data_IF_201213671881
#
_entry.id   IF_201213671881
#
_cell.length_a   1.000
_cell.length_b   1.000
_cell.length_c   1.000
_cell.angle_alpha   90.00
_cell.angle_beta   90.00
_cell.angle_gamma   90.00
#
_symmetry.space_group_name_H-M   'P 1'
#
loop_
_entity.id
_entity.type
_entity.pdbx_description
1 polymer ?
#
# COMPACT_ATOMS: atom_id res chain seq x y z
N UNK A 1 25.17 11.62 2.42
CA UNK A 1 24.95 10.67 3.27
C UNK A 1 24.71 9.47 2.68
N UNK A 2 25.55 8.14 2.56
CA UNK A 2 25.50 6.87 2.00
C UNK A 2 24.25 5.92 2.35
N UNK A 3 23.70 5.14 1.66
CA UNK A 3 22.57 4.61 1.93
C UNK A 3 22.45 3.61 0.89
N UNK A 4 22.27 2.14 1.87
CA UNK A 4 21.94 0.86 0.54
C UNK A 4 20.75 0.63 1.08
N UNK A 5 19.94 0.93 0.11
CA UNK A 5 18.70 0.69 -0.42
C UNK A 5 18.54 -1.10 -0.69
N UNK A 6 17.73 -2.16 -0.27
CA UNK A 6 17.45 -3.58 -0.50
C UNK A 6 15.91 -3.36 -0.92
N UNK A 7 15.42 -4.04 -2.02
CA UNK A 7 14.32 -4.53 -2.35
C UNK A 7 14.19 -5.58 -3.27
N UNK A 8 13.23 -6.12 -3.07
CA UNK A 8 12.77 -7.38 -3.73
C UNK A 8 12.53 -7.35 -5.17
N UNK A 9 13.17 -7.81 -6.14
CA UNK A 9 12.53 -7.76 -7.75
C UNK A 9 12.57 -6.34 -8.47
N UNK A 10 11.99 -6.47 -9.09
CA UNK A 10 12.19 -5.14 -10.20
C UNK A 10 11.37 -3.69 -9.52
N UNK A 11 11.78 -2.70 -8.31
CA UNK A 11 11.24 -1.93 -8.41
C UNK A 11 10.27 -1.25 -9.31
N UNK A 12 10.26 -1.33 -10.29
CA UNK A 12 9.42 -0.75 -11.76
C UNK A 12 7.74 -1.19 -11.39
N UNK A 13 7.72 -2.16 -10.84
CA UNK A 13 6.39 -3.19 -10.97
C UNK A 13 5.79 -2.15 -9.96
N UNK A 14 4.37 -2.32 -10.58
CA UNK A 14 3.33 -1.22 -9.96
C UNK A 14 2.48 -1.87 -8.97
N UNK A 15 3.20 -1.25 -7.64
CA UNK A 15 2.38 -1.85 -6.43
C UNK A 15 3.13 -0.75 -5.62
N UNK A 16 2.20 -0.83 -4.40
CA UNK A 16 2.37 0.30 -3.17
C UNK A 16 3.14 0.28 -2.82
N UNK A 17 4.09 -1.13 -2.00
CA UNK A 17 5.05 -0.92 -1.31
C UNK A 17 6.51 -0.41 -2.66
N UNK A 18 6.35 -0.66 -3.73
CA UNK A 18 7.28 0.05 -4.83
C UNK A 18 7.60 1.41 -4.50
N UNK A 19 6.07 1.63 -4.78
CA UNK A 19 6.17 3.16 -4.90
C UNK A 19 6.15 4.43 -4.19
N UNK A 20 5.80 3.90 -2.72
CA UNK A 20 6.44 4.40 -1.82
C UNK A 20 8.42 4.29 -1.77
N UNK A 21 8.90 3.29 -2.34
CA UNK A 21 9.96 3.10 -1.90
C UNK A 21 11.12 3.92 -2.85
N UNK A 22 10.11 3.83 -4.17
CA UNK A 22 11.04 4.87 -5.13
C UNK A 22 10.58 6.48 -4.95
N UNK A 23 9.59 6.60 -4.31
CA UNK A 23 9.40 8.17 -3.87
C UNK A 23 10.31 8.29 -2.72
N UNK A 24 10.21 7.24 -1.66
CA UNK A 24 11.35 7.66 -0.62
C UNK A 24 12.86 7.66 -1.43
N UNK A 25 13.17 7.38 -1.71
CA UNK A 25 14.90 7.00 -2.16
C UNK A 25 14.89 7.94 -3.51
N UNK A 26 13.92 8.94 -4.04
CA UNK A 26 14.49 9.34 -4.78
C UNK A 26 14.27 11.34 -4.00
N UNK A 27 13.07 11.40 -3.03
CA UNK A 27 13.24 12.16 -2.24
C UNK A 27 14.75 12.35 -1.40
N UNK A 28 14.98 11.17 -0.65
CA UNK A 28 16.19 11.42 -0.10
C UNK A 28 17.27 11.63 -1.02
N UNK A 29 17.59 11.05 -2.05
CA UNK A 29 18.72 12.07 -3.68
C UNK A 29 18.43 13.19 -3.42
N UNK A 30 17.28 13.33 -3.69
CA UNK A 30 16.92 15.37 -3.76
C UNK A 30 17.67 16.06 -2.65
N UNK A 31 17.45 15.75 -1.29
CA UNK A 31 17.97 16.02 -0.48
C UNK A 31 19.49 15.65 0.00
N UNK A 32 20.37 15.44 -1.23
CA UNK A 32 21.80 14.99 -1.21
C UNK A 32 22.21 13.73 -0.66
N UNK A 33 21.73 12.61 -0.41
CA UNK A 33 22.22 11.29 0.15
C UNK A 33 22.68 10.58 -1.35
N UNK A 34 23.42 9.93 -1.12
CA UNK A 34 23.93 8.58 -2.03
C UNK A 34 23.57 7.66 -1.74
N UNK A 35 21.48 7.36 -2.66
CA UNK A 35 21.20 6.09 -2.68
C UNK A 35 21.68 5.25 -3.36
N UNK A 36 21.69 3.55 -3.37
CA UNK A 36 22.14 2.94 -3.67
C UNK A 36 21.62 2.03 -3.71
N UNK A 37 20.50 2.00 -4.73
CA UNK A 37 19.94 0.81 -4.91
C UNK A 37 20.15 -0.83 -4.78
N UNK A 38 20.14 -1.92 -4.21
CA UNK A 38 20.00 -3.25 -4.37
C UNK A 38 19.02 -3.92 -4.86
N UNK A 39 18.61 -4.26 -6.33
CA UNK A 39 17.46 -5.27 -6.36
C UNK A 39 17.38 -6.64 -6.10
N UNK A 40 16.97 -7.34 -5.33
CA UNK A 40 17.46 -9.10 -5.18
C UNK A 40 16.46 -9.58 -6.21
N UNK A 41 17.13 -10.54 -6.85
CA UNK A 41 16.62 -11.48 -7.30
C UNK A 41 15.28 -12.10 -6.82
N UNK A 42 14.54 -13.26 -7.31
CA UNK A 42 13.83 -14.17 -6.39
C UNK A 42 12.21 -13.93 -6.11
N UNK A 43 11.79 -15.18 -5.54
CA UNK A 43 10.14 -14.29 -5.49
C UNK A 43 9.78 -14.19 -3.53
N UNK A 44 10.33 -13.07 -3.39
CA UNK A 44 10.14 -12.61 -1.94
C UNK A 44 8.58 -12.39 -1.61
N UNK A 45 8.67 -12.62 0.04
CA UNK A 45 9.03 -13.36 0.64
C UNK A 45 8.96 -14.73 0.48
N UNK A 46 9.11 -15.51 -0.34
CA UNK A 46 9.52 -16.64 -0.17
C UNK A 46 10.64 -17.04 -1.40
N UNK A 47 11.95 -16.40 -1.20
CA UNK A 47 12.64 -16.60 -1.72
C UNK A 47 13.44 -17.86 -1.75
N UNK A 48 14.23 -18.51 -3.06
CA UNK A 48 15.20 -19.50 -3.53
C UNK A 48 16.64 -19.52 -2.41
N UNK A 49 17.28 -20.64 -2.17
CA UNK A 49 18.64 -20.41 -1.88
C UNK A 49 19.72 -19.78 -2.43
N UNK A 50 19.55 -19.41 -3.54
CA UNK A 50 20.01 -18.83 -4.42
C UNK A 50 19.83 -16.93 -4.23
N UNK A 51 18.36 -16.62 -3.78
CA UNK A 51 18.42 -15.49 -3.72
C UNK A 51 18.55 -14.69 -2.11
N UNK A 52 18.87 -15.99 -0.99
CA UNK A 52 19.52 -16.02 0.32
C UNK A 52 20.94 -15.75 0.30
N UNK A 53 21.63 -16.38 -0.60
CA UNK A 53 23.01 -16.42 -0.50
C UNK A 53 23.50 -15.11 -1.53
N UNK A 54 23.05 -14.28 -2.12
CA UNK A 54 23.09 -13.29 -2.95
C UNK A 54 22.88 -12.03 -1.94
N UNK A 55 21.98 -12.14 -1.10
CA UNK A 55 21.54 -11.51 -0.16
C UNK A 55 22.67 -11.31 1.02
N UNK A 56 22.87 -12.42 1.36
CA UNK A 56 23.91 -13.08 2.42
C UNK A 56 25.49 -12.04 1.85
N UNK A 57 25.74 -12.49 0.73
CA UNK A 57 27.20 -11.70 -0.09
C UNK A 57 27.15 -10.41 -0.18
N UNK A 58 26.11 -9.66 -0.30
CA UNK A 58 25.49 -8.16 -0.25
C UNK A 58 26.22 -7.89 1.05
N UNK A 59 25.08 -8.15 1.89
CA UNK A 59 25.41 -7.44 3.13
C UNK A 59 26.49 -7.93 3.88
N UNK A 60 27.33 -9.01 3.55
CA UNK A 60 28.29 -9.15 4.06
C UNK A 60 29.61 -8.54 3.75
N UNK A 61 29.54 -8.09 2.45
CA UNK A 61 30.71 -6.83 1.60
C UNK A 61 30.52 -5.38 1.83
N UNK A 62 29.43 -4.85 2.51
CA UNK A 62 29.00 -3.79 3.07
C UNK A 62 29.89 -3.18 3.89
N UNK A 63 30.27 -2.11 4.09
CA UNK A 63 31.26 -1.58 5.13
C UNK A 63 30.81 -1.39 6.78
N UNK A 64 31.45 -1.69 7.42
CA UNK A 64 31.42 -1.51 9.12
C UNK A 64 30.25 -0.20 9.33
N UNK A 65 29.47 -0.11 10.09
CA UNK A 65 28.58 1.05 10.07
C UNK A 65 27.94 1.79 8.67
N UNK A 66 27.70 0.65 7.60
CA UNK A 66 27.32 1.03 6.70
C UNK A 66 25.33 0.97 7.38
N UNK A 67 25.15 1.93 6.55
CA UNK A 67 23.60 2.22 6.59
C UNK A 67 22.88 1.83 5.45
N UNK A 68 21.66 0.33 5.92
CA UNK A 68 21.28 -0.25 4.91
C UNK A 68 19.41 -0.29 5.31
N UNK A 69 18.99 0.16 4.21
CA UNK A 69 17.52 -0.06 4.06
C UNK A 69 17.18 -0.91 3.68
N UNK A 70 16.28 -2.03 4.31
CA UNK A 70 15.72 -2.81 3.85
C UNK A 70 14.24 -3.42 3.49
N UNK A 71 13.74 -3.71 2.44
CA UNK A 71 12.26 -3.69 2.37
C UNK A 71 11.35 -5.25 3.54
N UNK A 72 10.66 -4.66 3.90
CA UNK A 72 9.86 -6.18 4.90
C UNK A 72 9.70 -7.21 4.19
N UNK A 73 9.45 -7.21 3.18
CA UNK A 73 9.46 -8.51 2.17
C UNK A 73 10.84 -9.48 2.13
N UNK A 74 11.63 -8.61 1.85
CA UNK A 74 13.05 -8.82 2.37
C UNK A 74 13.26 -9.59 3.85
N UNK A 75 13.34 -8.01 4.71
CA UNK A 75 13.52 -8.26 5.62
C UNK A 75 13.24 -9.48 6.53
N UNK A 76 11.60 -9.28 6.27
CA UNK A 76 10.92 -10.05 6.98
C UNK A 76 11.67 -11.89 6.58
N UNK A 77 12.40 -12.53 6.13
CA UNK A 77 12.96 -14.04 5.80
C UNK A 77 13.98 -13.91 6.14
N UNK A 78 14.94 -13.16 6.47
CA UNK A 78 16.25 -13.26 6.28
C UNK A 78 16.97 -13.05 7.53
N UNK A 79 16.12 -13.47 8.35
CA UNK A 79 16.41 -12.70 9.94
C UNK A 79 17.96 -13.51 10.59
N UNK A 80 18.15 -14.57 9.97
CA UNK A 80 19.88 -14.76 10.59
C UNK A 80 20.61 -14.21 10.18
N UNK A 81 20.37 -13.86 8.54
CA UNK A 81 21.21 -12.86 8.03
C UNK A 81 20.97 -11.49 8.81
N UNK A 82 20.45 -11.06 9.44
CA UNK A 82 20.07 -9.71 10.03
C UNK A 82 21.21 -9.61 11.03
N UNK A 83 20.85 -11.10 11.51
CA UNK A 83 21.56 -11.14 13.33
C UNK A 83 22.75 -11.40 13.09
N UNK A 84 23.58 -11.61 12.06
CA UNK A 84 24.64 -12.06 11.91
C UNK A 84 25.59 -10.53 11.41
N UNK A 85 24.88 -9.75 11.16
CA UNK A 85 25.01 -8.36 10.88
C UNK A 85 24.59 -7.14 11.57
N UNK A 86 23.72 -7.59 11.85
CA UNK A 86 23.12 -6.23 13.00
C UNK A 86 24.34 -5.79 14.15
N UNK A 87 25.28 -6.32 14.48
CA UNK A 87 26.28 -5.55 14.90
C UNK A 87 27.04 -4.38 14.31
N UNK A 88 27.62 -4.74 13.41
CA UNK A 88 28.22 -3.98 12.09
C UNK A 88 27.72 -3.27 11.49
N UNK A 89 26.42 -3.30 10.99
CA UNK A 89 25.48 -2.79 9.70
C UNK A 89 24.49 -1.74 10.85
N UNK A 90 23.83 -1.29 9.72
CA UNK A 90 22.90 -0.05 10.22
C UNK A 90 21.98 -0.18 9.69
N UNK A 91 20.45 -1.38 10.50
CA UNK A 91 19.85 -2.15 9.85
C UNK A 91 18.49 -0.86 10.05
N UNK A 92 17.93 -1.00 9.35
CA UNK A 92 16.41 -0.54 9.00
C UNK A 92 15.75 -1.50 7.78
N UNK A 93 14.89 -1.32 9.00
CA UNK A 93 13.40 -2.28 8.16
C UNK A 93 12.06 -1.74 7.90
N UNK A 94 11.92 -1.60 6.79
CA UNK A 94 10.94 -1.17 6.10
C UNK A 94 9.14 -2.10 6.00
N UNK A 95 8.71 -1.60 7.23
CA UNK A 95 7.36 -2.92 7.06
C UNK A 95 6.55 -2.04 6.52
N UNK A 96 6.19 -2.26 4.86
CA UNK A 96 4.81 -1.47 4.43
C UNK A 96 3.86 -2.64 4.73
N UNK A 97 3.56 -3.99 5.10
CA UNK A 97 2.52 -4.60 5.50
C UNK A 97 3.54 -5.95 6.20
N UNK A 98 3.28 -5.98 7.72
CA UNK A 98 3.40 -7.20 8.36
C UNK A 98 3.29 -8.75 7.62
N UNK A 99 4.32 -9.31 7.39
CA UNK A 99 3.81 -10.64 6.63
C UNK A 99 2.94 -11.93 7.76
N UNK A 100 3.22 -11.59 8.99
CA UNK A 100 2.47 -12.32 9.71
C UNK A 100 1.04 -12.54 9.52
N UNK A 101 0.19 -11.06 9.55
CA UNK A 101 -0.88 -10.65 9.49
C UNK A 101 -1.42 -10.59 8.20
N UNK A 102 -0.76 -10.40 6.93
CA UNK A 102 -1.04 -10.98 5.45
C UNK A 102 -1.90 -12.09 5.77
N UNK A 103 -3.13 -11.98 4.76
CA UNK A 103 -3.59 -12.64 4.83
C UNK A 103 -3.80 -14.29 3.89
N UNK A 104 -2.62 -15.44 4.40
CA UNK A 104 -1.79 -15.94 3.68
C UNK A 104 -2.81 -17.13 3.74
N UNK A 105 -3.15 -18.26 2.80
CA UNK A 105 -3.92 -19.16 2.60
C UNK A 105 -3.53 -20.45 3.57
N UNK A 106 -2.53 -20.17 5.06
CA UNK A 106 -1.96 -20.81 5.17
C UNK A 106 -1.64 -20.34 6.73
N UNK A 107 -2.08 -20.59 8.35
CA UNK A 107 -2.09 -20.23 9.20
C UNK A 107 -0.12 -20.49 9.99
N UNK A 108 -0.13 -22.11 9.33
CA UNK A 108 1.71 -22.23 9.70
C UNK A 108 2.56 -21.38 9.34
N UNK A 109 2.19 -20.65 8.14
CA UNK A 109 2.65 -19.66 7.16
C UNK A 109 3.33 -18.26 7.80
N UNK A 110 1.88 -17.84 8.23
CA UNK A 110 1.72 -16.79 8.98
C UNK A 110 2.83 -16.78 10.45
N UNK A 111 2.66 -17.58 11.20
CA UNK A 111 3.59 -18.28 12.17
C UNK A 111 5.06 -18.27 12.33
N UNK A 112 5.58 -19.10 10.83
CA UNK A 112 6.67 -18.62 10.67
C UNK A 112 7.65 -17.30 10.03
N UNK A 113 6.33 -16.87 9.42
CA UNK A 113 6.81 -15.72 8.85
C UNK A 113 6.77 -14.09 10.46
N UNK A 114 5.86 -14.51 11.32
CA UNK A 114 6.00 -14.02 12.19
C UNK A 114 7.35 -14.18 13.17
N UNK A 115 7.89 -15.65 13.38
CA UNK A 115 9.27 -15.54 13.95
C UNK A 115 10.04 -14.97 13.45
N UNK A 116 10.04 -15.11 12.50
CA UNK A 116 11.21 -14.55 11.65
C UNK A 116 11.22 -13.08 11.42
N UNK A 117 10.31 -12.66 11.41
CA UNK A 117 10.46 -10.87 11.39
C UNK A 117 10.48 -10.62 12.63
N UNK A 118 9.97 -11.11 13.20
CA UNK A 118 10.35 -10.70 14.92
C UNK A 118 11.63 -10.66 15.36
N UNK A 119 12.33 -11.71 14.70
CA UNK A 119 13.50 -12.15 14.95
C UNK A 119 14.31 -10.81 14.57
N UNK A 120 13.91 -10.67 13.11
CA UNK A 120 14.91 -9.53 11.78
C UNK A 120 14.11 -7.81 12.43
N UNK A 121 13.09 -7.77 12.85
CA UNK A 121 12.88 -6.62 13.41
C UNK A 121 13.44 -5.95 15.10
N UNK A 122 13.45 -6.83 16.16
CA UNK A 122 14.15 -6.78 17.25
C UNK A 122 15.49 -6.60 16.89
N UNK A 123 16.34 -7.30 15.92
CA UNK A 123 17.96 -6.53 15.64
C UNK A 123 17.78 -5.38 14.66
N UNK A 124 16.77 -4.64 14.28
CA UNK A 124 17.31 -3.74 13.20
C UNK A 124 17.26 -2.32 14.52
N UNK A 125 17.91 -1.50 14.12
CA UNK A 125 18.21 -0.02 14.90
C UNK A 125 17.24 0.78 14.84
N UNK A 126 16.65 0.54 13.47
CA UNK A 126 15.18 1.54 13.72
C UNK A 126 14.21 0.39 12.68
N UNK A 127 12.73 0.43 12.57
CA UNK A 127 11.77 0.12 11.96
C UNK A 127 10.73 1.17 11.20
N UNK A 128 10.55 0.93 10.27
CA UNK A 128 9.90 2.14 9.38
C UNK A 128 8.47 1.28 9.27
N UNK A 129 7.34 2.04 9.34
CA UNK A 129 6.00 1.37 9.33
C UNK A 129 5.13 2.53 8.41
N UNK A 130 4.39 2.18 7.61
CA UNK A 130 3.34 3.50 6.96
C UNK A 130 2.26 4.31 7.38
N UNK A 131 2.17 3.19 8.67
CA UNK A 131 1.21 4.52 9.70
C UNK A 131 0.99 4.24 11.36
N UNK A 132 0.13 4.71 11.86
CA UNK A 132 -0.02 4.67 13.20
C UNK A 132 -0.39 2.93 13.33
N UNK A 133 -1.49 2.79 12.61
CA UNK A 133 -2.56 1.47 12.63
C UNK A 133 -0.91 0.11 12.25
N UNK A 134 -0.23 0.43 11.47
CA UNK A 134 0.92 -0.47 11.43
C UNK A 134 2.20 -0.25 12.84
N UNK A 135 2.26 0.73 13.14
CA UNK A 135 2.88 0.79 14.85
C UNK A 135 2.10 -0.07 16.16
N UNK A 136 0.81 0.43 16.10
CA UNK A 136 -0.19 -0.25 16.74
C UNK A 136 -0.33 -1.99 17.08
N UNK A 137 -0.36 -2.32 15.62
CA UNK A 137 0.12 -3.53 15.45
C UNK A 137 0.92 -4.10 15.90
N UNK A 138 2.63 -3.65 15.38
CA UNK A 138 3.99 -4.21 15.74
C UNK A 138 4.08 -4.33 17.34
N UNK A 139 3.41 -3.37 18.03
CA UNK A 139 3.40 -2.97 19.56
C UNK A 139 2.50 -4.18 19.90
N UNK A 140 1.29 -4.48 19.41
CA UNK A 140 0.18 -5.60 20.06
C UNK A 140 0.14 -6.91 20.07
N UNK A 141 1.13 -7.18 18.70
CA UNK A 141 1.35 -8.84 18.21
C UNK A 141 2.57 -8.98 18.67
N UNK A 142 3.29 -8.99 19.66
CA UNK A 142 4.38 -9.57 20.79
C UNK A 142 5.83 -9.30 19.64
N UNK A 143 5.47 -8.39 18.90
CA UNK A 143 7.19 -8.12 17.98
C UNK A 143 8.59 -8.11 18.79
N UNK A 144 8.06 -7.62 20.02
CA UNK A 144 9.49 -7.18 20.99
C UNK A 144 10.28 -6.55 20.71
N UNK A 145 9.44 -5.28 20.43
CA UNK A 145 10.54 -4.12 19.48
C UNK A 145 10.08 -3.04 20.31
N UNK A 146 11.15 -2.20 21.13
CA UNK A 146 11.18 -1.22 21.76
C UNK A 146 10.11 -0.24 20.94
N UNK A 147 9.29 0.98 21.62
CA UNK A 147 8.37 1.74 20.89
C UNK A 147 9.42 3.11 20.38
N UNK A 148 10.38 3.32 20.56
CA UNK A 148 11.10 4.37 20.34
C UNK A 148 11.66 3.79 18.60
N UNK A 149 12.07 2.65 18.78
CA UNK A 149 12.61 2.35 17.35
C UNK A 149 11.77 1.99 16.23
N UNK A 150 10.79 2.41 16.13
CA UNK A 150 9.74 1.95 15.45
C UNK A 150 8.94 3.42 14.96
N UNK A 151 9.24 4.11 13.79
CA UNK A 151 9.39 5.33 13.14
C UNK A 151 7.89 5.10 12.00
N UNK A 152 6.76 6.22 12.78
CA UNK A 152 5.65 6.11 11.30
C UNK A 152 6.30 7.29 10.19
N UNK A 153 6.46 6.90 9.11
CA UNK A 153 6.60 7.82 7.95
C UNK A 153 5.48 7.37 6.53
N UNK A 154 4.82 8.18 7.01
CA UNK A 154 3.25 7.94 5.92
C UNK A 154 3.76 8.29 4.38
N UNK A 155 2.84 7.76 3.80
CA UNK A 155 2.88 7.97 2.18
C UNK A 155 2.95 9.36 1.94
N UNK A 156 3.71 10.17 1.31
CA UNK A 156 3.18 11.56 0.65
C UNK A 156 2.02 11.88 -0.43
N UNK A 157 1.23 12.67 -0.34
CA UNK A 157 0.37 13.35 -1.74
C UNK A 157 1.04 14.29 -2.01
N UNK A 158 1.68 14.28 -3.41
CA UNK A 158 1.74 15.37 -4.50
C UNK A 158 1.25 16.31 -4.62
N UNK A 159 1.18 17.31 -5.01
CA UNK A 159 0.08 18.50 -5.60
C UNK A 159 -0.68 17.74 -6.76
N UNK A 160 -1.91 17.21 -7.14
CA UNK A 160 -2.84 16.44 -7.80
C UNK A 160 -3.82 17.37 -8.38
N UNK A 161 -4.43 17.45 -9.29
CA UNK A 161 -5.25 18.16 -9.50
C UNK A 161 -6.93 17.77 -9.74
N UNK A 162 -7.44 18.44 -9.00
CA UNK A 162 -8.75 18.35 -8.04
C UNK A 162 -9.97 17.84 -9.26
N UNK A 163 -10.60 17.63 -8.92
CA UNK A 163 -12.33 17.43 -9.89
C UNK A 163 -12.80 18.50 -9.24
N UNK A 164 -13.89 19.28 -10.32
CA UNK A 164 -14.37 20.33 -9.96
C UNK A 164 -16.01 20.43 -10.21
N UNK A 165 -16.36 19.45 -10.48
CA UNK A 165 -17.62 18.85 -10.79
C UNK A 165 -18.27 18.07 -10.74
N UNK A 166 -18.79 17.49 -10.04
CA UNK A 166 -19.70 16.24 -10.47
C UNK A 166 -21.01 15.78 -10.71
N UNK A 167 -21.77 14.75 -11.55
CA UNK A 167 -22.93 14.67 -12.06
C UNK A 167 -24.01 14.64 -11.14
N UNK A 168 -24.80 14.36 -11.54
CA UNK A 168 -26.07 13.92 -10.12
C UNK A 168 -26.06 12.76 -9.73
N UNK A 169 -25.54 11.74 -10.65
CA UNK A 169 -25.49 9.98 -9.91
C UNK A 169 -24.26 10.06 -10.44
N UNK A 170 -23.41 9.18 -9.74
CA UNK A 170 -22.33 8.61 -10.37
C UNK A 170 -22.48 7.23 -10.82
N UNK A 171 -22.26 7.31 -12.16
CA UNK A 171 -22.13 6.37 -12.98
C UNK A 171 -20.48 5.91 -13.38
N UNK A 172 -19.39 6.42 -13.65
CA UNK A 172 -18.52 5.57 -13.62
C UNK A 172 -17.56 5.60 -12.31
N UNK A 173 -17.95 4.18 -12.20
CA UNK A 173 -16.75 3.54 -10.92
C UNK A 173 -15.27 3.62 -10.88
N UNK A 174 -14.66 3.55 -10.22
CA UNK A 174 -12.94 3.94 -10.34
C UNK A 174 -12.54 2.81 -9.23
N UNK A 175 -11.82 2.05 -9.53
CA UNK A 175 -11.16 0.85 -8.44
C UNK A 175 -9.81 0.57 -8.94
N UNK A 176 -9.10 1.20 -8.27
CA UNK A 176 -7.17 1.50 -8.55
C UNK A 176 -6.46 0.91 -7.67
N UNK A 177 -6.47 -0.51 -7.68
CA UNK A 177 -5.67 -1.77 -7.12
C UNK A 177 -5.30 -3.21 -8.36
N UNK A 178 -4.11 -3.68 -8.00
CA UNK A 178 -3.74 -4.73 -8.07
C UNK A 178 -5.37 -5.51 -8.41
N UNK A 179 -5.60 -6.75 -9.25
CA UNK A 179 -6.43 -7.44 -9.26
C UNK A 179 -5.74 -8.69 -9.00
N UNK A 180 -6.50 -8.74 -7.59
CA UNK A 180 -5.73 -9.57 -6.28
C UNK A 180 -6.43 -10.37 -5.58
N UNK A 181 -6.75 -11.53 -4.76
CA UNK A 181 -7.63 -12.14 -4.09
C UNK A 181 -8.01 -11.22 -2.66
N UNK A 182 -7.40 -10.27 -2.08
CA UNK A 182 -7.06 -9.40 -0.43
C UNK A 182 -7.88 -7.95 -1.24
N UNK A 183 -7.48 -7.45 -2.46
CA UNK A 183 -8.18 -6.44 -2.92
C UNK A 183 -9.87 -6.42 -3.35
N UNK A 184 -10.23 -7.53 -3.07
CA UNK A 184 -11.94 -7.39 -3.71
C UNK A 184 -13.05 -7.30 -4.18
N UNK A 185 -11.99 -7.52 -5.34
CA UNK A 185 -12.42 -7.06 -7.04
C UNK A 185 -14.17 -8.14 -7.65
N UNK A 186 -13.78 -9.67 -6.63
CA UNK A 186 -15.09 -10.08 -6.96
C UNK A 186 -15.94 -9.87 -6.07
N UNK A 187 -15.62 -9.19 -4.84
CA UNK A 187 -16.15 -8.68 -4.17
C UNK A 187 -17.51 -7.80 -4.52
N UNK A 188 -16.63 -6.73 -5.17
CA UNK A 188 -17.30 -5.15 -5.95
C UNK A 188 -18.13 -6.01 -7.07
N UNK A 189 -17.73 -7.08 -7.78
CA UNK A 189 -18.34 -7.47 -8.52
C UNK A 189 -19.54 -7.98 -8.32
N UNK A 190 -19.37 -8.87 -7.25
CA UNK A 190 -21.00 -9.47 -7.03
C UNK A 190 -22.03 -8.57 -6.67
N UNK A 191 -21.47 -7.11 -6.09
CA UNK A 191 -22.43 -6.27 -5.50
C UNK A 191 -23.19 -5.48 -6.75
N UNK A 192 -22.03 -5.26 -7.96
CA UNK A 192 -22.85 -4.44 -8.59
C UNK A 192 -23.63 -5.81 -9.74
N UNK A 193 -23.06 -6.48 -9.58
CA UNK A 193 -24.19 -7.76 -10.57
C UNK A 193 -25.56 -7.60 -10.27
N UNK A 194 -25.96 -7.09 -8.99
CA UNK A 194 -27.44 -6.83 -8.47
C UNK A 194 -28.10 -5.92 -8.82
N UNK A 195 -27.31 -4.55 -9.31
CA UNK A 195 -27.54 -3.74 -10.20
C UNK A 195 -27.44 -3.20 -11.56
N UNK A 196 -28.06 -4.24 -12.39
CA UNK A 196 -27.47 -4.25 -13.67
C UNK A 196 -28.73 -3.01 -14.53
N UNK A 197 -29.41 -2.66 -13.50
CA UNK A 197 -30.98 -1.80 -13.85
C UNK A 197 -30.47 -0.56 -13.85
N UNK A 198 -29.34 -0.15 -13.23
CA UNK A 198 -28.69 1.36 -12.59
C UNK A 198 -27.37 0.97 -14.36
N UNK A 199 -27.68 2.40 -14.76
CA UNK A 199 -26.41 2.45 -15.72
C UNK A 199 -25.42 2.94 -14.66
N UNK A 200 -24.05 2.10 -14.74
CA UNK A 200 -22.89 2.43 -14.22
C UNK A 200 -21.52 1.80 -15.09
N UNK A 201 -20.53 1.81 -14.91
CA UNK A 201 -19.60 1.09 -15.68
C UNK A 201 -18.17 1.34 -14.50
N UNK A 202 -17.89 0.15 -14.31
CA UNK A 202 -16.58 0.12 -13.60
C UNK A 202 -15.51 -0.13 -14.13
N UNK A 203 -14.61 0.45 -13.94
CA UNK A 203 -12.96 0.73 -14.55
C UNK A 203 -12.09 -0.04 -13.27
N UNK A 204 -11.32 -0.51 -13.70
CA UNK A 204 -10.05 -1.42 -12.83
C UNK A 204 -8.82 -1.23 -13.28
N UNK A 205 -8.09 -0.70 -12.43
CA UNK A 205 -6.86 -0.41 -12.77
C UNK A 205 -5.49 -0.62 -11.96
N UNK A 206 -4.81 -1.78 -12.60
CA UNK A 206 -3.97 -2.38 -11.65
C UNK A 206 -4.05 -4.18 -12.53
N UNK A 207 -2.55 -4.20 -11.60
CA UNK A 207 -1.81 -5.83 -12.53
C UNK A 207 -2.88 -6.89 -12.24
N UNK A 208 -2.91 -7.38 -13.93
CA UNK A 208 -3.69 -8.69 -14.16
C UNK A 208 -2.71 -9.85 -14.34
N UNK A 209 -1.53 -9.62 -13.91
CA UNK A 209 -0.27 -10.58 -13.67
C UNK A 209 0.14 -10.81 -12.16
N UNK A 210 -0.27 -10.30 -11.39
CA UNK A 210 0.13 -11.02 -9.84
C UNK A 210 -0.79 -12.08 -9.10
N UNK A 211 -1.76 -12.05 -9.45
CA UNK A 211 -2.36 -13.84 -8.94
C UNK A 211 -3.56 -14.15 -10.63
N UNK A 212 -2.53 -14.47 -11.63
CA UNK A 212 -3.60 -14.75 -12.87
C UNK A 212 -4.45 -15.76 -12.57
N UNK A 213 -4.46 -16.98 -11.37
CA UNK A 213 -5.52 -17.53 -10.95
C UNK A 213 -6.98 -16.77 -11.01
N UNK A 214 -6.55 -15.99 -9.54
CA UNK A 214 -7.60 -15.02 -9.39
C UNK A 214 -8.02 -14.09 -10.55
N UNK A 215 -7.50 -13.78 -11.11
CA UNK A 215 -7.64 -12.98 -12.77
C UNK A 215 -8.66 -13.51 -13.29
N UNK A 216 -8.24 -14.38 -13.99
CA UNK A 216 -9.08 -15.74 -14.83
C UNK A 216 -10.08 -16.03 -14.05
N UNK A 217 -10.38 -16.39 -12.67
CA UNK A 217 -11.92 -16.77 -12.12
C UNK A 217 -12.71 -15.08 -12.30
N UNK A 218 -11.87 -13.96 -12.50
CA UNK A 218 -12.60 -12.26 -12.04
C UNK A 218 -13.53 -12.44 -13.56
N UNK A 219 -12.64 -12.14 -14.44
CA UNK A 219 -13.01 -12.62 -16.03
C UNK A 219 -13.68 -13.27 -16.40
N UNK A 220 -13.83 -14.79 -15.62
CA UNK A 220 -14.92 -15.55 -16.11
C UNK A 220 -16.42 -15.19 -14.99
N UNK A 221 -15.85 -14.53 -14.00
CA UNK A 221 -17.46 -13.94 -13.36
C UNK A 221 -17.61 -12.51 -13.96
N UNK A 222 -17.18 -12.02 -14.80
CA UNK A 222 -17.60 -11.18 -15.62
C UNK A 222 -18.74 -11.58 -16.72
N UNK A 223 -18.38 -12.39 -17.26
CA UNK A 223 -19.22 -13.76 -18.43
C UNK A 223 -20.47 -14.18 -18.06
N UNK A 224 -19.84 -14.66 -16.76
CA UNK A 224 -21.02 -15.31 -16.06
C UNK A 224 -22.17 -14.20 -15.55
N UNK A 225 -22.01 -12.90 -15.43
CA UNK A 225 -22.88 -12.22 -14.95
C UNK A 225 -22.83 -11.28 -16.49
N UNK A 226 -23.04 -11.06 -17.57
CA UNK A 226 -23.25 -10.52 -18.64
C UNK A 226 -22.88 -9.58 -18.74
N UNK A 227 -21.48 -8.77 -18.03
CA UNK A 227 -20.64 -7.94 -18.01
C UNK A 227 -19.62 -6.93 -18.49
N UNK A 228 -19.32 -7.33 -19.22
CA UNK A 228 -18.18 -7.13 -20.35
C UNK A 228 -18.09 -6.10 -20.76
N UNK A 229 -19.08 -5.46 -21.28
CA UNK A 229 -19.68 -4.03 -21.67
C UNK A 229 -18.92 -2.91 -20.32
N UNK A 230 -19.27 -3.39 -19.57
CA UNK A 230 -19.74 -2.55 -17.88
C UNK A 230 -18.20 -2.43 -17.43
N UNK A 231 -17.74 -3.42 -17.62
CA UNK A 231 -16.48 -3.93 -16.46
C UNK A 231 -15.26 -3.52 -17.27
N UNK A 232 -14.61 -2.45 -17.13
CA UNK A 232 -13.25 -2.49 -18.12
C UNK A 232 -11.79 -2.55 -17.42
N UNK A 233 -11.49 -3.81 -17.55
CA UNK A 233 -9.47 -4.10 -16.91
C UNK A 233 -8.79 -3.47 -18.02
N UNK A 234 -8.62 -2.24 -16.87
CA UNK A 234 -6.99 -1.49 -17.47
C UNK A 234 -5.86 -1.84 -17.76
N UNK A 235 -5.40 -2.62 -17.01
CA UNK A 235 -4.09 -3.61 -16.46
C UNK A 235 -3.53 -2.35 -15.60
N UNK A 236 -2.46 -2.49 -15.27
CA UNK A 236 -1.22 -1.85 -14.51
C UNK A 236 -1.19 -0.45 -15.59
N UNK A 237 -1.33 0.75 -14.77
CA UNK A 237 -1.37 1.85 -15.64
C UNK A 237 -0.51 2.98 -14.85
N UNK A 238 -0.21 4.33 -14.82
CA UNK A 238 0.83 5.06 -14.13
C UNK A 238 0.66 6.46 -14.72
N UNK A 239 1.06 7.44 -13.97
CA UNK A 239 1.42 9.10 -14.54
C UNK A 239 -0.24 9.52 -15.10
N UNK A 240 -0.20 9.88 -16.27
CA UNK A 240 -1.05 10.53 -17.14
C UNK A 240 -2.20 10.10 -17.38
N UNK A 241 -2.39 8.31 -17.50
CA UNK A 241 -3.16 7.85 -17.96
C UNK A 241 -3.92 7.39 -16.59
N UNK A 242 -3.40 7.18 -15.40
CA UNK A 242 -4.24 7.19 -13.88
C UNK A 242 -4.60 8.63 -13.59
N UNK A 243 -3.78 9.86 -13.71
CA UNK A 243 -4.99 10.63 -13.25
C UNK A 243 -5.96 11.00 -14.38
N UNK A 244 -5.78 10.78 -15.57
CA UNK A 244 -7.09 10.46 -16.44
C UNK A 244 -8.00 9.82 -15.82
N UNK A 245 -7.90 8.67 -15.42
CA UNK A 245 -8.86 8.01 -14.75
C UNK A 245 -9.66 9.00 -13.44
N UNK A 246 -8.59 8.98 -12.44
CA UNK A 246 -9.28 9.55 -11.19
C UNK A 246 -10.05 10.59 -11.56
N UNK A 247 -9.42 11.74 -12.30
CA UNK A 247 -10.29 12.78 -12.78
C UNK A 247 -11.97 12.70 -13.13
N UNK A 248 -11.85 11.75 -13.96
CA UNK A 248 -13.27 11.33 -14.85
C UNK A 248 -14.12 10.20 -14.08
N UNK A 249 -13.59 9.85 -13.16
CA UNK A 249 -14.43 8.86 -12.03
C UNK A 249 -15.42 9.85 -11.29
N UNK A 250 -16.50 9.38 -11.34
CA UNK A 250 -17.19 9.31 -10.16
C UNK A 250 -17.43 9.40 -8.70
N UNK A 251 -17.20 8.07 -8.74
CA UNK A 251 -17.26 7.84 -7.58
C UNK A 251 -16.17 6.13 -7.18
N UNK A 252 -15.06 6.82 -6.09
CA UNK A 252 -13.94 5.88 -6.30
C UNK A 252 -14.61 4.78 -5.22
N UNK A 253 -14.29 3.26 -5.51
CA UNK A 253 -14.53 2.32 -4.60
C UNK A 253 -13.62 1.04 -5.07
N UNK A 254 -12.88 1.06 -3.14
CA UNK A 254 -12.29 0.37 -2.46
C UNK A 254 -12.29 -0.73 -2.15
N UNK A 255 -12.71 -1.93 -2.16
CA UNK A 255 -13.19 -3.61 -1.63
C UNK A 255 -11.86 -3.77 -1.16
N UNK A 256 -10.69 -3.06 -0.48
CA UNK A 256 -9.78 -4.09 -0.21
C UNK A 256 -9.94 -4.45 1.22
N UNK A 257 -10.02 -5.65 1.46
CA UNK A 257 -10.03 -6.61 2.89
C UNK A 257 -9.43 -6.17 3.50
N UNK A 258 -8.22 -5.85 3.60
CA UNK A 258 -6.92 -5.34 4.88
C UNK A 258 -5.75 -4.33 3.88
N UNK A 259 -5.29 -3.49 4.85
CA UNK A 259 -4.67 -2.37 4.54
C UNK A 259 -3.85 -1.97 5.71
N UNK A 260 -2.67 -1.40 5.15
CA UNK A 260 -1.61 -1.01 6.44
C UNK A 260 -1.69 0.65 5.95
N UNK A 261 -2.23 1.16 4.94
CA UNK A 261 -2.24 2.59 5.06
C UNK A 261 -3.40 3.00 3.05
N UNK A 262 -3.29 1.57 2.25
CA UNK A 262 -4.41 1.80 1.18
C UNK A 262 -4.05 3.55 0.26
N UNK A 263 -2.77 3.65 -0.36
CA UNK A 263 -2.35 4.93 -0.93
C UNK A 263 -3.54 5.41 -1.59
N UNK A 264 -4.17 4.50 -2.86
CA UNK A 264 -4.86 4.61 -3.56
C UNK A 264 -6.52 5.70 -3.07
N UNK A 265 -6.68 5.04 -1.57
CA UNK A 265 -7.91 5.96 -0.72
C UNK A 265 -7.13 7.68 -1.11
N UNK A 266 -6.02 7.65 -0.16
CA UNK A 266 -5.60 9.19 -0.61
C UNK A 266 -5.07 9.75 -1.36
N UNK A 267 -4.99 8.96 -2.34
CA UNK A 267 -4.67 9.47 -4.00
C UNK A 267 -6.44 9.80 -4.60
N UNK A 268 -7.14 9.27 -4.26
CA UNK A 268 -9.09 9.21 -4.51
C UNK A 268 -9.29 10.39 -3.80
N UNK A 269 -9.14 10.78 -2.49
CA UNK A 269 -9.53 11.61 -2.06
C UNK A 269 -8.78 13.02 -2.06
N UNK A 270 -7.49 13.49 -2.43
CA UNK A 270 -6.68 14.11 -2.74
C UNK A 270 -7.39 14.60 -4.62
N UNK A 271 -7.70 13.87 -5.06
CA UNK A 271 -8.73 13.87 -6.83
C UNK A 271 -9.65 14.26 -5.90
N UNK A 272 -10.48 14.58 -5.15
CA UNK A 272 -11.72 15.10 -4.59
C UNK A 272 -12.84 13.83 -4.93
N UNK A 273 -12.43 12.85 -5.13
CA UNK A 273 -13.44 11.82 -5.37
C UNK A 273 -14.00 11.54 -4.26
N UNK A 274 -15.12 11.49 -4.11
CA UNK A 274 -16.45 10.48 -2.92
C UNK A 274 -15.65 9.59 -3.01
N UNK A 275 -15.75 8.48 -1.95
CA UNK A 275 -14.53 7.27 -1.56
C UNK A 275 -16.20 6.20 -1.13
N UNK A 276 -15.88 5.16 -1.31
CA UNK A 276 -16.58 3.62 -0.32
C UNK A 276 -15.43 2.40 -0.63
N UNK A 277 -14.95 2.59 1.39
CA UNK A 277 -14.28 1.59 1.18
C UNK A 277 -14.24 0.34 2.00
N UNK A 278 -13.87 -0.54 2.32
CA UNK A 278 -14.00 -1.55 3.37
C UNK A 278 -12.86 -1.09 4.74
N UNK A 279 -11.51 -0.39 4.26
CA UNK A 279 -10.85 -0.20 5.23
C UNK A 279 -10.96 0.73 6.00
N UNK A 280 -10.60 0.70 7.49
CA UNK A 280 -11.32 1.46 8.54
C UNK A 280 -10.32 2.46 8.34
N UNK A 281 -11.41 3.71 8.93
CA UNK A 281 -10.64 4.85 8.95
C UNK A 281 -9.62 4.88 9.99
N UNK A 282 -9.15 3.89 11.19
CA UNK A 282 -8.23 4.32 11.84
C UNK A 282 -6.72 3.03 10.83
N UNK A 283 -7.04 2.52 10.02
CA UNK A 283 -5.84 2.36 9.14
C UNK A 283 -5.13 3.54 8.40
N UNK A 284 -6.65 4.68 7.99
CA UNK A 284 -5.95 5.81 7.25
C UNK A 284 -6.58 7.07 7.12
N UNK A 285 -6.06 7.76 8.41
CA UNK A 285 -6.21 8.68 9.56
C UNK A 285 -6.43 9.85 8.46
N UNK A 286 -5.31 9.89 7.31
CA UNK A 286 -5.40 11.11 6.51
C UNK A 286 -6.70 10.71 6.03
N UNK A 287 -7.63 10.05 5.54
CA UNK A 287 -8.99 10.05 4.70
C UNK A 287 -9.68 11.18 5.64
N UNK A 288 -10.35 12.11 4.81
CA UNK A 288 -11.96 12.78 5.35
C UNK A 288 -13.08 11.48 5.23
N UNK A 289 -13.27 11.26 6.25
CA UNK A 289 -14.45 10.46 7.05
C UNK A 289 -15.92 11.14 6.47
N UNK A 290 -15.95 12.15 6.22
CA UNK A 290 -17.18 12.89 5.87
C UNK A 290 -17.54 12.67 4.46
N UNK A 291 -16.08 12.50 3.65
CA UNK A 291 -16.42 12.35 2.16
C UNK A 291 -16.15 10.64 1.67
N UNK A 292 -16.06 9.87 3.01
CA UNK A 292 -15.82 8.48 2.73
C UNK A 292 -16.75 7.34 3.43
N UNK A 293 -17.66 6.72 2.73
CA UNK A 293 -18.21 5.72 3.34
C UNK A 293 -17.41 4.70 3.54
N UNK A 294 -17.39 4.24 4.80
CA UNK A 294 -16.87 2.83 5.54
C UNK A 294 -17.82 1.44 5.55
N UNK A 295 -17.65 0.25 4.81
CA UNK A 295 -18.83 -0.72 5.34
C UNK A 295 -17.65 -2.18 6.11
N UNK A 296 -18.54 -2.52 6.03
CA UNK A 296 -17.33 -3.90 6.65
C UNK A 296 -16.90 -4.61 5.57
N UNK A 297 -15.60 -5.53 6.03
CA UNK A 297 -15.25 -6.30 5.09
C UNK A 297 -15.92 -7.18 4.77
N UNK A 298 -16.20 -8.16 3.57
CA UNK A 298 -16.36 -9.42 3.59
C UNK A 298 -18.33 -9.20 4.01
N UNK A 299 -19.12 -8.07 3.61
CA UNK A 299 -20.01 -7.93 3.79
C UNK A 299 -20.87 -6.90 2.19
N UNK A 300 -20.76 -8.11 1.30
CA UNK A 300 -21.21 -7.87 0.33
C UNK A 300 -22.79 -7.30 0.18
N UNK A 301 -23.24 -7.59 1.06
CA UNK A 301 -25.23 -6.75 1.27
C UNK A 301 -24.86 -5.49 1.25
N UNK A 302 -24.21 -5.12 2.52
CA UNK A 302 -24.12 -3.85 2.76
C UNK A 302 -23.13 -2.70 1.67
N UNK A 303 -22.20 -3.25 0.91
CA UNK A 303 -21.58 -2.83 -0.30
C UNK A 303 -22.64 -2.40 -1.43
N UNK A 304 -23.69 -3.38 -1.43
CA UNK A 304 -24.39 -3.57 -2.58
C UNK A 304 -25.33 -2.34 -2.40
N UNK A 305 -25.80 -2.42 -0.89
CA UNK A 305 -26.96 -1.45 -0.56
C UNK A 305 -26.60 0.31 -0.45
N UNK A 306 -25.07 0.17 -0.24
CA UNK A 306 -24.81 1.49 0.02
C UNK A 306 -24.46 1.92 -2.08
N UNK A 307 -23.75 1.17 -2.85
CA UNK A 307 -23.57 1.52 -3.87
C UNK A 307 -25.19 1.68 -4.48
N UNK A 308 -26.23 1.42 -4.21
CA UNK A 308 -27.73 1.29 -4.41
C UNK A 308 -28.20 2.54 -4.11
N UNK A 309 -27.77 2.92 -2.65
CA UNK A 309 -28.30 4.54 -2.56
C UNK A 309 -27.73 5.30 -3.06
N UNK A 310 -26.28 5.65 -3.66
CA UNK A 310 -25.42 6.65 -4.14
C UNK A 310 -25.55 6.85 -5.10
N UNK A 311 -25.99 5.24 -6.48
CA UNK A 311 -26.49 5.37 -7.86
C UNK A 311 -28.08 5.85 -7.91
N UNK A 312 -29.16 5.88 -6.54
CA UNK A 312 -30.32 6.27 -6.96
C UNK A 312 -30.47 7.21 -6.07
N UNK A 313 -30.01 7.75 -5.06
CA UNK A 313 -30.31 8.95 -4.38
C UNK A 313 -29.48 9.86 -4.66
N UNK A 314 -29.79 11.09 -5.30
CA UNK A 314 -28.75 12.29 -5.65
C UNK A 314 -28.44 12.87 -4.42
N UNK A 315 -29.25 13.02 -3.59
CA UNK A 315 -29.13 14.04 -2.52
C UNK A 315 -28.06 13.40 -1.34
N UNK A 316 -27.75 11.90 -1.48
CA UNK A 316 -27.14 11.59 -0.77
C UNK A 316 -25.43 11.29 -1.79
N UNK A 317 -25.60 11.30 -2.52
CA UNK A 317 -24.38 11.51 -3.71
C UNK A 317 -23.74 12.24 -3.57
N UNK A 318 -24.79 13.68 -3.69
CA UNK A 318 -24.39 15.28 -4.01
C UNK A 318 -23.87 16.01 -2.55
N UNK A 319 -24.81 15.19 -1.41
CA UNK A 319 -23.64 15.46 -0.21
C UNK A 319 -22.41 15.15 0.18
N UNK A 320 -22.05 13.97 -0.09
CA UNK A 320 -20.97 13.34 -0.32
C UNK A 320 -19.64 14.05 -0.92
N UNK A 321 -20.33 14.04 -2.50
CA UNK A 321 -19.41 15.09 -3.25
C UNK A 321 -19.17 16.38 -2.90
N UNK A 322 -19.92 17.06 -2.31
CA UNK A 322 -19.59 18.32 -1.74
C UNK A 322 -18.69 18.06 -0.45
N UNK A 323 -18.99 17.17 0.18
CA UNK A 323 -17.30 17.05 1.44
C UNK A 323 -15.93 16.64 0.45
N UNK A 324 -16.48 15.78 -0.11
CA UNK A 324 -14.86 15.43 -1.02
C UNK A 324 -14.47 16.44 -1.87
N UNK A 325 -15.20 17.45 -2.53
CA UNK A 325 -14.83 18.93 -2.74
C UNK A 325 -13.97 20.01 -1.91
N UNK A 326 -14.45 20.22 -0.34
CA UNK A 326 -13.89 20.42 0.10
C UNK A 326 -12.98 20.16 1.21
N UNK A 327 -12.96 19.42 1.16
CA UNK A 327 -12.15 18.28 2.00
C UNK A 327 -10.88 17.35 1.64
N UNK A 328 -9.22 18.09 1.69
CA UNK A 328 -8.36 17.48 1.17
C UNK A 328 -7.64 16.25 2.13
N UNK A 329 -7.45 15.34 1.73
CA UNK A 329 -6.41 13.81 2.76
C UNK A 329 -5.69 14.72 3.80
N UNK A 330 -5.36 14.53 5.04
CA UNK A 330 -4.49 15.29 5.65
C UNK A 330 -3.03 14.42 5.55
N UNK A 331 -2.85 14.17 4.61
CA UNK A 331 -1.50 13.43 3.59
C UNK A 331 -0.28 14.54 4.04
N UNK A 332 0.81 13.82 4.74
CA UNK A 332 2.58 14.90 3.82
C UNK A 332 2.74 14.77 2.36
N UNK A 333 3.27 15.70 2.22
CA UNK A 333 3.90 15.51 0.85
C UNK A 333 4.96 14.80 1.03
N UNK A 334 5.13 13.90 -0.25
CA UNK A 334 6.38 13.23 -0.31
C UNK A 334 7.71 14.09 -0.18
N UNK A 335 7.79 14.87 -0.44
CA UNK A 335 9.03 15.74 0.37
C UNK A 335 9.25 15.78 1.80
N UNK A 336 8.07 15.59 2.09
CA UNK A 336 8.23 15.59 4.14
C UNK A 336 7.72 14.45 4.67
N UNK A 337 7.53 13.24 3.71
CA UNK A 337 7.72 11.60 4.38
C UNK A 337 9.47 11.91 3.82
N UNK A 338 10.12 12.09 3.06
CA UNK A 338 11.54 11.98 2.59
C UNK A 338 12.21 12.87 3.48
N UNK A 339 11.82 13.75 4.23
CA UNK A 339 12.93 14.52 5.04
C UNK A 339 12.86 13.64 6.78
N UNK A 340 10.97 13.81 6.59
CA UNK A 340 11.13 12.68 8.07
C UNK A 340 12.15 11.62 7.57
N UNK A 341 12.09 10.94 6.75
CA UNK A 341 13.02 9.87 6.56
C UNK A 341 14.36 9.73 6.96
N UNK A 342 14.84 10.71 6.13
CA UNK A 342 16.61 11.68 6.81
C UNK A 342 16.79 11.88 7.91
N UNK A 343 15.78 12.87 8.61
CA UNK A 343 16.07 12.83 9.85
C UNK A 343 15.70 11.86 10.40
N UNK A 344 15.14 10.55 10.81
CA UNK A 344 15.70 9.49 11.48
C UNK A 344 16.97 8.93 11.11
N UNK A 345 17.23 8.71 10.23
CA UNK A 345 18.23 7.95 9.43
C UNK A 345 19.69 9.00 9.80
N UNK A 346 19.80 10.37 9.80
CA UNK A 346 20.71 11.07 10.49
C UNK A 346 20.47 11.22 11.86
N UNK A 347 19.77 11.13 12.56
CA UNK A 347 19.53 11.04 14.16
C UNK A 347 20.20 9.94 14.42
N UNK A 348 19.58 8.69 13.89
CA UNK A 348 20.45 7.36 14.11
C UNK A 348 22.35 7.93 13.86
N UNK A 349 22.59 7.98 12.61
CA UNK A 349 23.79 8.07 12.47
C UNK A 349 24.66 9.25 13.55
N UNK A 350 24.35 9.80 13.98
CA UNK A 350 25.07 10.47 15.14
C UNK A 350 25.42 10.13 16.29
N UNK A 351 24.22 9.31 16.77
CA UNK A 351 24.30 8.46 18.13
C UNK A 351 25.03 7.17 18.11
N UNK A 352 25.76 7.05 17.03
CA UNK A 352 27.08 5.81 17.23
C UNK A 352 27.99 6.47 16.77
N UNK A 353 28.61 7.34 16.41
CA UNK A 353 29.99 8.78 16.10
C UNK A 353 30.09 8.81 17.52
N UNK A 354 29.54 9.33 18.14
CA UNK A 354 29.62 9.43 19.85
C UNK A 354 29.35 9.13 21.20
N UNK A 355 29.73 7.63 20.72
CA UNK A 355 29.73 6.18 21.45
C UNK A 355 30.77 5.54 20.85
#
# INVERSE_FOLDING_TARGET
MRINFIVPGDINTLTGGYIYDKKIINGLTAIGCEVILHQLAGDFPCPDEKSIEECRHLLRALPVNGIVVIDGLVAGVIDGIIKENCKRLRIISLVHLPLSITPWDEQKINRKFFQSERSSLRCSEAVVVSSEFSKTVLLQAEYDIEEEKIYVIEPGLDNIPRKKSYPELPRRLLCAANVIKRKGHLDLLEALAQLKEIDWKLICCGSLEQEISYVQNFRGKIKDYDMEERVILKGAISGKDLESEFLNADLFVFPSRFETYGMALTEAAGYGLPVVTSVDAATNRALPGSATIFYQPDNNAELRKTLFDLMTNAENYLKLCMSAKRQTPAAPSWNQSAEKFYRMLNGINKSKNES
#
